data_IF_896036793079
#
_entry.id   IF_896036793079
#
_cell.length_a   1.000
_cell.length_b   1.000
_cell.length_c   1.000
_cell.angle_alpha   90.00
_cell.angle_beta   90.00
_cell.angle_gamma   90.00
#
_symmetry.space_group_name_H-M   'P 1'
#
loop_
_entity.id
_entity.type
_entity.pdbx_description
1 polymer ?
#
# COMPACT_ATOMS: atom_id res chain seq x y z
N UNK A 1 -46.89 5.65 5.20
CA UNK A 1 -46.85 4.10 5.71
C UNK A 1 -45.97 3.52 4.78
N UNK A 2 -45.00 3.39 4.56
CA UNK A 2 -44.45 2.59 3.37
C UNK A 2 -43.00 2.54 3.83
N UNK A 3 -42.49 1.87 4.69
CA UNK A 3 -40.49 1.66 4.70
C UNK A 3 -40.15 0.70 3.27
N UNK A 4 -39.12 0.85 3.35
CA UNK A 4 -38.09 0.09 2.36
C UNK A 4 -37.60 1.05 1.27
N UNK A 5 -36.22 0.92 1.09
CA UNK A 5 -35.09 0.47 1.27
C UNK A 5 -33.64 0.69 2.16
N UNK A 6 -32.99 0.93 3.12
CA UNK A 6 -32.33 0.88 3.69
C UNK A 6 -31.34 -0.26 3.36
N UNK A 7 -30.17 0.01 2.26
CA UNK A 7 -28.70 -1.06 2.33
C UNK A 7 -28.30 -0.85 1.00
N UNK A 8 -26.93 -0.22 0.87
CA UNK A 8 -25.81 0.26 0.18
C UNK A 8 -25.12 1.04 0.69
N UNK A 9 -24.67 0.76 2.02
CA UNK A 9 -23.63 1.79 2.04
C UNK A 9 -22.63 0.71 3.25
N UNK A 10 -22.49 -0.13 2.41
CA UNK A 10 -20.64 -0.68 3.11
C UNK A 10 -20.18 -1.62 1.93
N UNK A 11 -19.29 -1.29 1.53
CA UNK A 11 -18.29 -1.83 0.98
C UNK A 11 -17.66 -1.36 -0.62
N UNK A 12 -16.51 -0.13 -0.59
CA UNK A 12 -15.84 0.17 -2.19
C UNK A 12 -15.06 -0.77 -2.86
N UNK A 13 -15.52 -1.95 -2.96
CA UNK A 13 -15.11 -2.54 -4.04
C UNK A 13 -16.02 -2.15 -5.55
N UNK A 14 -15.01 -2.05 -6.32
CA UNK A 14 -15.48 -1.61 -7.91
C UNK A 14 -15.64 -2.83 -8.31
N UNK A 15 -17.12 -3.48 -8.33
CA UNK A 15 -17.72 -4.51 -9.49
C UNK A 15 -17.93 -3.80 -10.86
N UNK A 16 -17.09 -5.08 -11.46
CA UNK A 16 -17.54 -4.92 -12.99
C UNK A 16 -18.73 -5.98 -12.98
N UNK A 17 -19.78 -5.14 -13.63
CA UNK A 17 -21.21 -5.53 -14.18
C UNK A 17 -21.03 -5.88 -15.60
N UNK A 18 -21.00 -7.01 -16.15
CA UNK A 18 -20.90 -7.31 -17.14
C UNK A 18 -22.09 -7.77 -17.99
N UNK A 19 -23.05 -6.37 -18.18
CA UNK A 19 -24.19 -7.04 -19.15
C UNK A 19 -24.36 -6.00 -20.29
N UNK A 20 -24.03 -6.96 -21.51
CA UNK A 20 -24.52 -6.31 -22.58
C UNK A 20 -25.85 -5.64 -22.85
N UNK A 21 -26.42 -4.52 -23.01
CA UNK A 21 -27.65 -4.29 -23.83
C UNK A 21 -27.30 -2.81 -24.23
N UNK A 22 -28.17 -3.30 -25.92
CA UNK A 22 -27.54 -1.92 -26.90
C UNK A 22 -28.49 -0.51 -26.76
N UNK A 23 -28.00 0.46 -27.08
CA UNK A 23 -28.57 1.85 -27.55
C UNK A 23 -29.43 2.62 -26.48
N UNK A 24 -29.16 4.21 -26.51
CA UNK A 24 -28.44 5.17 -26.60
C UNK A 24 -28.12 6.14 -25.78
N UNK A 25 -27.07 6.67 -25.84
CA UNK A 25 -26.57 7.99 -25.64
C UNK A 25 -27.21 8.74 -24.28
N UNK A 26 -26.16 9.47 -23.09
CA UNK A 26 -26.19 10.33 -22.51
C UNK A 26 -24.77 10.76 -22.05
N UNK A 27 -24.85 11.64 -21.92
CA UNK A 27 -22.97 12.09 -22.18
C UNK A 27 -22.65 12.34 -20.88
N UNK A 28 -21.63 11.19 -20.13
CA UNK A 28 -20.75 11.48 -18.99
C UNK A 28 -19.14 10.99 -19.78
N UNK A 29 -18.64 12.09 -19.91
CA UNK A 29 -16.68 12.06 -19.97
C UNK A 29 -16.36 10.96 -19.25
N UNK A 30 -16.77 9.61 -19.56
CA UNK A 30 -15.47 8.78 -18.82
C UNK A 30 -14.13 9.38 -19.12
N UNK A 31 -13.27 9.42 -18.26
CA UNK A 31 -11.96 9.19 -18.91
C UNK A 31 -11.02 7.98 -18.95
N UNK A 32 -11.34 7.55 -20.24
CA UNK A 32 -10.36 6.50 -20.72
C UNK A 32 -9.18 6.71 -20.11
N UNK A 33 -8.94 5.91 -19.10
CA UNK A 33 -7.53 5.74 -18.79
C UNK A 33 -6.85 5.21 -19.61
N UNK A 34 -5.74 5.37 -20.73
CA UNK A 34 -5.39 4.69 -22.03
C UNK A 34 -4.40 3.53 -20.68
N UNK A 35 -4.66 2.85 -21.24
CA UNK A 35 -4.41 1.16 -20.71
C UNK A 35 -2.97 1.00 -21.14
N UNK A 36 -2.06 1.54 -19.95
CA UNK A 36 -0.70 1.39 -19.86
C UNK A 36 0.04 0.15 -19.81
N UNK A 37 0.04 -1.02 -20.74
CA UNK A 37 0.36 -2.05 -20.75
C UNK A 37 0.41 -2.43 -18.80
N UNK A 38 -0.27 -3.21 -18.49
CA UNK A 38 0.03 -4.05 -17.14
C UNK A 38 0.95 -5.00 -17.00
N UNK A 39 2.12 -4.89 -16.64
CA UNK A 39 3.25 -6.59 -16.68
C UNK A 39 1.96 -7.04 -15.25
N UNK A 40 1.62 -8.78 -15.99
CA UNK A 40 1.22 -9.57 -14.82
C UNK A 40 2.24 -9.26 -13.72
N UNK A 41 1.53 -9.19 -12.68
CA UNK A 41 2.75 -9.63 -11.50
C UNK A 41 2.89 -11.26 -11.58
N UNK A 42 4.27 -11.57 -11.83
CA UNK A 42 4.88 -13.03 -11.68
C UNK A 42 5.04 -13.06 -10.39
N UNK A 43 3.69 -13.84 -9.80
CA UNK A 43 4.46 -14.19 -8.20
C UNK A 43 5.62 -15.03 -7.99
N UNK A 44 5.86 -16.04 -9.17
CA UNK A 44 6.28 -16.89 -9.32
C UNK A 44 7.88 -16.52 -9.23
N UNK A 45 8.42 -15.54 -9.93
CA UNK A 45 9.49 -15.24 -9.89
C UNK A 45 10.22 -14.40 -8.42
N UNK A 46 8.78 -13.81 -7.78
CA UNK A 46 9.10 -12.97 -6.68
C UNK A 46 9.02 -14.46 -5.37
N UNK A 47 8.32 -15.01 -5.82
CA UNK A 47 8.73 -16.52 -5.06
C UNK A 47 10.36 -16.85 -4.54
N UNK A 48 10.20 -17.10 -5.74
CA UNK A 48 11.82 -17.21 -5.77
C UNK A 48 12.65 -16.88 -5.19
N UNK A 49 12.42 -15.13 -6.01
CA UNK A 49 13.63 -14.09 -4.82
C UNK A 49 13.27 -14.01 -3.11
N UNK A 50 12.19 -14.50 -2.68
CA UNK A 50 11.88 -14.56 -1.77
C UNK A 50 12.68 -15.60 -0.91
N UNK A 51 12.66 -16.14 -1.51
CA UNK A 51 13.62 -18.04 -1.06
C UNK A 51 14.74 -17.63 -1.39
N UNK A 52 15.34 -17.21 -1.98
CA UNK A 52 17.00 -16.52 -2.21
C UNK A 52 17.10 -15.43 -1.29
N UNK A 53 16.63 -14.92 -0.58
CA UNK A 53 16.74 -13.37 0.13
C UNK A 53 16.75 -14.52 1.63
N UNK A 54 15.71 -15.44 1.68
CA UNK A 54 15.55 -16.16 3.04
C UNK A 54 16.84 -17.09 3.38
N UNK A 55 17.50 -17.30 2.31
CA UNK A 55 18.96 -18.35 2.08
C UNK A 55 19.95 -17.53 2.54
N UNK A 56 19.88 -15.91 1.73
CA UNK A 56 20.98 -14.78 1.98
C UNK A 56 20.97 -14.19 3.45
N UNK A 57 19.74 -14.83 4.13
CA UNK A 57 20.15 -14.07 5.60
C UNK A 57 20.21 -15.07 6.72
N UNK A 58 20.42 -16.51 6.24
CA UNK A 58 21.08 -17.21 6.87
C UNK A 58 22.94 -16.94 7.12
N UNK A 59 23.08 -15.97 6.26
CA UNK A 59 24.89 -15.66 5.97
C UNK A 59 24.75 -13.92 6.22
N UNK A 60 23.78 -13.82 7.26
CA UNK A 60 23.58 -12.66 7.40
C UNK A 60 25.02 -11.89 8.49
N UNK A 61 25.33 -12.48 9.08
CA UNK A 61 26.35 -12.68 9.91
C UNK A 61 28.06 -11.97 9.04
N UNK A 62 27.93 -12.41 8.14
CA UNK A 62 29.18 -12.20 7.02
C UNK A 62 29.06 -11.19 6.06
N UNK A 63 27.91 -10.52 6.01
CA UNK A 63 27.30 -9.19 5.20
C UNK A 63 27.57 -7.62 6.41
N UNK A 64 27.69 -6.82 5.40
CA UNK A 64 27.52 -5.55 5.69
C UNK A 64 26.30 -5.34 6.36
N UNK A 65 26.28 -4.93 7.64
CA UNK A 65 24.81 -4.63 8.27
C UNK A 65 24.08 -3.88 7.89
N UNK A 66 24.86 -2.27 7.20
CA UNK A 66 23.52 -1.64 6.15
C UNK A 66 23.08 -2.69 4.97
N UNK A 67 23.98 -3.47 4.49
CA UNK A 67 23.65 -4.10 3.57
C UNK A 67 22.37 -5.43 3.65
N UNK A 68 22.63 -6.03 5.10
CA UNK A 68 21.64 -6.98 5.79
C UNK A 68 20.21 -5.71 5.73
N UNK A 69 20.43 -4.76 6.43
CA UNK A 69 19.04 -3.97 6.47
C UNK A 69 18.65 -3.75 4.96
N UNK A 70 19.10 -4.01 3.87
CA UNK A 70 18.45 -3.20 2.68
C UNK A 70 17.85 -4.34 2.50
N UNK A 71 18.56 -5.91 1.87
CA UNK A 71 17.94 -6.57 1.73
C UNK A 71 16.97 -7.19 3.06
N UNK A 72 16.58 -7.26 4.14
CA UNK A 72 15.66 -7.33 5.17
C UNK A 72 14.43 -6.42 4.69
N UNK A 73 14.56 -4.95 4.30
CA UNK A 73 13.51 -4.21 3.34
C UNK A 73 13.16 -4.29 1.97
N UNK A 74 13.44 -5.25 1.54
CA UNK A 74 13.10 -5.92 -0.07
C UNK A 74 12.61 -7.48 0.48
N UNK A 75 12.96 -7.79 1.55
CA UNK A 75 12.57 -9.23 1.59
C UNK A 75 11.10 -8.82 2.51
N UNK A 76 10.39 -7.57 3.49
CA UNK A 76 9.90 -7.24 3.89
C UNK A 76 8.55 -6.65 3.03
N UNK A 77 9.05 -5.79 1.78
CA UNK A 77 8.68 -5.72 0.75
C UNK A 77 7.68 -6.95 -0.10
N UNK A 78 8.05 -8.00 -0.61
CA UNK A 78 8.19 -9.24 -0.98
C UNK A 78 6.78 -9.76 -0.44
N UNK A 79 7.54 -10.24 1.03
CA UNK A 79 6.31 -10.94 1.81
C UNK A 79 5.28 -10.34 1.96
N UNK A 80 5.14 -8.92 2.41
CA UNK A 80 3.89 -7.80 1.74
C UNK A 80 2.95 -8.15 0.84
N UNK A 81 3.47 -8.02 -0.14
CA UNK A 81 3.08 -8.30 -1.40
C UNK A 81 2.15 -9.69 -1.70
N UNK A 82 3.21 -10.81 -1.33
CA UNK A 82 3.14 -12.33 -1.39
C UNK A 82 1.66 -12.44 -0.66
N UNK A 83 1.86 -12.03 0.72
CA UNK A 83 0.59 -12.21 1.64
C UNK A 83 -0.67 -11.52 1.08
N UNK A 84 -0.79 -9.99 0.65
CA UNK A 84 -1.87 -9.63 0.19
C UNK A 84 -2.19 -9.94 -1.10
N UNK A 85 -1.74 -10.64 -1.76
CA UNK A 85 -1.90 -11.52 -3.13
C UNK A 85 -2.99 -12.49 -2.75
N UNK A 86 -1.92 -13.44 -1.68
CA UNK A 86 -2.87 -14.94 -1.29
C UNK A 86 -4.23 -14.14 -0.76
N UNK A 87 -4.49 -13.30 -0.10
CA UNK A 87 -5.62 -12.80 0.80
C UNK A 87 -6.60 -12.12 -0.47
N UNK A 88 -5.93 -11.38 -1.21
CA UNK A 88 -7.26 -11.04 -2.78
C UNK A 88 -7.47 -12.66 -3.44
N UNK A 89 -6.75 -13.46 -3.45
CA UNK A 89 -7.05 -14.83 -4.09
C UNK A 89 -7.98 -15.41 -3.55
N UNK A 90 -7.99 -15.65 -1.71
CA UNK A 90 -8.79 -16.20 -1.14
C UNK A 90 -9.87 -15.48 -1.26
N UNK A 91 -10.26 -14.06 -0.93
CA UNK A 91 -11.59 -13.24 -1.05
C UNK A 91 -12.11 -13.41 -2.74
N UNK A 92 -11.38 -13.22 -3.99
CA UNK A 92 -12.10 -13.84 -4.76
C UNK A 92 -12.71 -15.02 -4.70
N UNK A 93 -11.59 -16.23 -4.24
CA UNK A 93 -12.28 -17.55 -4.32
C UNK A 93 -14.10 -17.78 -3.27
N UNK A 94 -13.65 -17.15 -2.03
CA UNK A 94 -14.94 -17.26 -1.64
C UNK A 94 -15.84 -16.39 -1.19
N UNK A 95 -15.62 -15.05 -1.68
CA UNK A 95 -16.66 -14.12 -2.27
C UNK A 95 -16.86 -14.22 -3.25
N UNK A 96 -16.03 -14.60 -4.80
CA UNK A 96 -16.78 -14.10 -6.36
C UNK A 96 -16.35 -12.24 -6.72
N UNK A 97 -15.70 -11.96 -5.75
CA UNK A 97 -14.76 -10.89 -5.98
C UNK A 97 -13.76 -10.32 -6.51
N UNK A 98 -13.74 -10.22 -8.04
CA UNK A 98 -12.35 -10.00 -8.07
C UNK A 98 -11.42 -8.78 -7.33
N UNK A 99 -10.55 -9.04 -6.97
CA UNK A 99 -10.04 -7.67 -6.26
C UNK A 99 -8.60 -7.33 -7.24
N UNK A 100 -8.54 -5.94 -7.35
CA UNK A 100 -7.56 -4.96 -8.20
C UNK A 100 -6.58 -5.31 -7.32
N UNK A 101 -5.27 -5.82 -7.76
CA UNK A 101 -4.11 -5.78 -7.72
C UNK A 101 -3.49 -4.64 -6.34
N UNK A 102 -3.10 -5.06 -5.31
CA UNK A 102 -2.83 -4.43 -4.06
C UNK A 102 -1.15 -3.41 -4.50
N UNK A 103 -0.36 -4.10 -5.24
CA UNK A 103 0.54 -3.13 -5.21
C UNK A 103 0.71 -2.89 -7.39
N UNK A 104 1.31 -1.98 -7.76
CA UNK A 104 1.34 -1.35 -8.89
C UNK A 104 2.75 -1.18 -9.07
N UNK A 105 3.58 -1.98 -8.94
CA UNK A 105 5.36 -1.78 -9.57
C UNK A 105 5.74 -0.26 -8.87
N UNK A 106 5.75 -0.16 -7.37
CA UNK A 106 5.78 0.33 -6.39
C UNK A 106 7.57 1.57 -6.65
N UNK A 107 8.19 0.88 -6.96
CA UNK A 107 9.61 0.55 -7.32
C UNK A 107 10.09 1.68 -9.05
N UNK A 108 8.49 1.51 -9.55
CA UNK A 108 9.00 2.78 -10.50
C UNK A 108 8.10 3.54 -10.42
N UNK A 109 7.42 4.56 -9.52
CA UNK A 109 7.05 5.19 -9.06
C UNK A 109 8.27 6.44 -9.36
N UNK A 110 7.59 7.70 -9.89
CA UNK A 110 8.40 8.83 -9.96
C UNK A 110 8.37 9.74 -9.54
N UNK A 111 7.30 9.76 -9.05
CA UNK A 111 7.09 11.14 -7.37
C UNK A 111 6.62 10.41 -6.21
N UNK A 112 6.08 11.30 -5.44
CA UNK A 112 5.24 10.38 -3.87
C UNK A 112 4.24 10.46 -3.86
N UNK A 113 3.69 11.13 -4.89
CA UNK A 113 2.06 11.31 -5.26
C UNK A 113 1.47 9.79 -6.02
N UNK A 114 2.70 9.73 -6.96
CA UNK A 114 2.77 8.46 -7.63
C UNK A 114 2.11 7.17 -6.99
N UNK A 115 3.71 7.34 -5.95
CA UNK A 115 3.63 5.95 -5.13
C UNK A 115 2.33 5.55 -4.54
N UNK A 116 2.28 6.89 -3.19
CA UNK A 116 0.95 6.32 -2.61
C UNK A 116 -0.12 6.46 -2.83
N UNK A 117 -0.48 7.17 -3.95
CA UNK A 117 -1.96 7.39 -4.67
C UNK A 117 -2.02 6.19 -5.80
N UNK A 118 -1.19 5.83 -6.41
CA UNK A 118 -1.20 5.02 -7.93
C UNK A 118 -0.31 3.69 -7.73
N UNK A 119 0.34 3.14 -7.04
CA UNK A 119 1.22 1.99 -6.65
C UNK A 119 1.79 1.19 -5.19
N UNK A 120 0.92 2.13 -4.37
CA UNK A 120 1.41 1.26 -3.14
C UNK A 120 -0.22 1.19 -2.29
N UNK A 121 -0.13 -0.11 -2.24
CA UNK A 121 -1.34 -0.41 -1.49
C UNK A 121 -2.93 -0.04 -1.85
N UNK A 122 -3.42 0.18 -3.29
CA UNK A 122 -4.49 0.67 -3.67
C UNK A 122 -5.76 0.07 -3.07
N UNK A 123 -5.63 -0.48 -2.42
CA UNK A 123 -7.00 -1.28 -1.03
C UNK A 123 -6.91 0.19 -0.46
N UNK A 124 -6.00 -0.27 0.54
CA UNK A 124 -5.88 0.91 1.55
C UNK A 124 -6.37 2.23 1.32
N UNK A 125 -5.28 3.29 0.39
CA UNK A 125 -5.92 3.93 -0.43
C UNK A 125 -6.58 4.27 -1.22
N UNK A 126 -7.81 3.63 -1.47
CA UNK A 126 -9.48 3.84 -1.65
C UNK A 126 -10.26 4.12 -0.75
N UNK A 127 -9.73 2.97 0.82
CA UNK A 127 -10.69 3.35 1.93
C UNK A 127 -10.22 4.39 2.27
N UNK A 128 -9.05 4.57 2.61
CA UNK A 128 -8.73 5.98 3.49
C UNK A 128 -9.43 7.50 2.46
N UNK A 129 -9.68 7.25 1.26
CA UNK A 129 -9.90 7.86 0.44
C UNK A 129 -11.74 8.50 0.86
N UNK A 130 -12.37 7.58 0.70
CA UNK A 130 -13.83 7.51 1.14
C UNK A 130 -14.15 7.75 2.37
N UNK A 131 -12.87 7.30 3.20
CA UNK A 131 -13.43 7.52 4.66
C UNK A 131 -12.72 9.00 5.49
N UNK A 132 -11.85 9.04 4.78
CA UNK A 132 -10.78 10.15 5.45
C UNK A 132 -10.53 11.36 4.30
N UNK A 133 -10.16 11.48 3.67
CA UNK A 133 -9.85 12.54 2.40
C UNK A 133 -11.34 13.16 1.99
N UNK A 134 -12.00 12.56 1.34
CA UNK A 134 -13.12 12.95 1.14
C UNK A 134 -14.05 13.91 2.05
N UNK A 135 -14.83 13.62 2.96
CA UNK A 135 -15.01 13.91 4.12
C UNK A 135 -14.19 15.31 5.30
N UNK A 136 -12.54 14.71 4.90
CA UNK A 136 -12.34 16.33 5.17
C UNK A 136 -12.04 17.36 4.56
N UNK A 137 -11.70 16.61 3.14
CA UNK A 137 -11.50 18.04 2.24
C UNK A 137 -12.89 18.67 2.29
N UNK A 138 -14.06 18.11 2.31
CA UNK A 138 -15.26 18.49 1.96
C UNK A 138 -15.44 19.68 3.12
N UNK A 139 -15.31 19.48 4.65
CA UNK A 139 -14.88 20.18 5.58
C UNK A 139 -14.08 20.93 5.78
N UNK A 140 -12.97 20.98 5.03
CA UNK A 140 -11.76 22.13 4.82
C UNK A 140 -12.00 22.95 3.95
N UNK A 141 -13.04 22.39 2.45
CA UNK A 141 -13.14 23.77 1.57
C UNK A 141 -14.18 24.68 2.21
N UNK A 142 -15.17 24.50 3.36
CA UNK A 142 -15.87 25.26 3.98
C UNK A 142 -15.16 26.00 4.83
N UNK A 143 -14.04 25.99 5.57
CA UNK A 143 -13.12 26.23 6.39
C UNK A 143 -12.40 27.49 5.55
N UNK A 144 -11.21 26.78 5.07
CA UNK A 144 -10.14 27.16 4.40
C UNK A 144 -10.31 27.57 2.61
N UNK A 145 -11.29 27.45 2.47
CA UNK A 145 -11.34 27.41 0.64
C UNK A 145 -11.46 26.70 -0.33
N UNK A 146 -11.29 26.14 -1.00
CA UNK A 146 -11.35 25.24 -2.15
C UNK A 146 -10.19 24.90 -2.42
N UNK A 147 -9.00 25.79 -2.54
CA UNK A 147 -7.31 25.59 -3.08
C UNK A 147 -6.57 25.10 -1.89
N UNK A 148 -6.95 25.32 -0.37
CA UNK A 148 -6.20 24.61 0.38
C UNK A 148 -7.46 23.99 0.98
N UNK A 149 -8.42 23.77 1.04
CA UNK A 149 -8.63 22.42 1.38
C UNK A 149 -7.76 20.75 1.35
N UNK A 150 -7.16 20.61 0.31
CA UNK A 150 -6.42 19.69 -0.09
C UNK A 150 -5.61 19.53 0.66
N UNK A 151 -5.04 20.61 1.63
CA UNK A 151 -3.61 20.24 2.86
C UNK A 151 -4.21 19.78 4.14
N UNK A 152 -4.99 19.48 4.34
CA UNK A 152 -5.86 18.84 5.63
C UNK A 152 -6.34 18.28 5.20
N UNK A 153 -6.87 17.44 3.96
CA UNK A 153 -7.36 16.49 3.54
C UNK A 153 -6.32 15.51 3.20
N UNK A 154 -4.61 15.59 2.81
CA UNK A 154 -4.11 14.99 2.42
C UNK A 154 -3.07 14.74 4.24
N UNK A 155 -2.85 15.61 5.16
CA UNK A 155 -2.82 15.45 6.08
C UNK A 155 -3.40 14.96 7.04
N UNK A 156 -4.65 14.58 7.21
CA UNK A 156 -5.80 13.73 7.73
C UNK A 156 -5.67 12.53 7.58
N UNK A 157 -5.43 12.28 6.02
CA UNK A 157 -5.37 10.66 5.63
C UNK A 157 -4.03 10.17 6.13
N UNK A 158 -2.93 10.45 6.03
CA UNK A 158 -1.72 10.63 6.47
C UNK A 158 -1.93 10.23 7.61
N UNK A 159 -2.45 10.54 8.84
CA UNK A 159 -2.17 10.60 10.23
C UNK A 159 -3.30 9.91 11.06
N UNK A 160 -4.58 9.71 10.11
CA UNK A 160 -5.06 8.83 10.11
C UNK A 160 -4.29 6.85 10.08
N UNK A 161 -3.56 7.05 8.45
CA UNK A 161 -3.14 6.19 8.02
C UNK A 161 -2.07 5.41 9.26
N UNK A 162 -1.27 6.45 9.88
CA UNK A 162 -0.31 6.37 10.85
C UNK A 162 -0.63 5.61 12.09
N UNK A 163 -1.46 6.27 12.45
CA UNK A 163 -2.26 5.56 13.78
C UNK A 163 -3.07 4.33 13.29
N UNK A 164 -3.61 4.10 12.38
CA UNK A 164 -3.91 2.86 12.39
C UNK A 164 -2.95 1.78 11.79
N UNK A 165 -1.42 2.03 11.35
CA UNK A 165 -0.35 1.43 11.82
C UNK A 165 -0.01 1.22 12.90
N UNK A 166 0.18 2.18 13.77
CA UNK A 166 0.36 1.88 15.32
C UNK A 166 -0.12 0.81 16.04
N UNK A 167 -1.27 1.18 15.92
CA UNK A 167 -2.55 0.37 16.58
C UNK A 167 -2.53 -1.13 16.16
N UNK A 168 -1.95 -1.14 14.62
CA UNK A 168 -2.25 -2.43 13.94
C UNK A 168 -0.72 -3.26 14.62
N UNK A 169 0.21 -2.60 14.74
CA UNK A 169 1.70 -2.98 15.35
C UNK A 169 1.27 -3.41 16.71
N UNK A 170 0.74 -2.39 17.76
CA UNK A 170 0.67 -2.64 18.56
C UNK A 170 -0.07 -3.85 19.32
N UNK A 171 -1.16 -4.30 18.31
CA UNK A 171 -2.27 -5.54 18.37
C UNK A 171 -1.19 -6.37 18.23
N UNK A 172 -0.19 -6.65 17.20
CA UNK A 172 0.43 -7.67 16.54
C UNK A 172 1.55 -8.10 17.76
N UNK A 173 1.52 -7.55 18.97
CA UNK A 173 2.71 -7.83 19.91
C UNK A 173 3.66 -6.84 19.96
N UNK A 174 3.63 -5.40 20.07
CA UNK A 174 4.88 -4.25 20.10
C UNK A 174 4.21 -3.90 21.77
N UNK A 175 5.20 -3.37 22.42
CA UNK A 175 5.33 -3.20 23.69
C UNK A 175 4.74 -2.38 24.24
N UNK A 176 5.17 -1.28 22.90
CA UNK A 176 5.08 0.27 23.10
C UNK A 176 4.69 1.53 22.11
N UNK A 177 3.97 2.38 21.99
CA UNK A 177 3.26 3.41 21.26
C UNK A 177 4.68 4.31 21.50
N UNK A 178 5.21 4.28 20.19
CA UNK A 178 6.40 5.24 19.84
C UNK A 178 6.17 6.27 19.06
N UNK A 179 4.89 6.00 18.42
CA UNK A 179 4.94 7.22 17.09
C UNK A 179 5.42 6.89 16.28
N UNK A 180 6.53 6.28 15.84
CA UNK A 180 7.69 6.54 14.88
C UNK A 180 7.13 6.73 13.44
N UNK A 181 5.77 5.87 13.59
CA UNK A 181 4.87 4.89 12.65
C UNK A 181 3.98 6.19 12.07
N UNK A 182 3.64 6.57 12.54
CA UNK A 182 2.96 8.02 12.56
C UNK A 182 3.48 9.34 12.07
N UNK A 183 4.68 9.47 12.46
CA UNK A 183 5.56 10.40 12.43
C UNK A 183 6.10 10.22 11.18
N UNK A 184 6.32 8.63 10.21
CA UNK A 184 6.86 8.38 8.82
C UNK A 184 6.08 8.70 8.32
N UNK A 185 4.61 8.36 8.40
CA UNK A 185 3.46 8.98 7.74
C UNK A 185 3.17 10.37 7.81
N UNK A 186 3.02 11.16 8.23
CA UNK A 186 3.12 12.43 8.65
C UNK A 186 3.83 12.72 8.17
N UNK A 187 5.62 12.45 7.96
CA UNK A 187 6.59 13.02 7.19
C UNK A 187 6.19 13.07 5.34
N UNK A 188 6.03 11.57 5.27
CA UNK A 188 5.66 11.40 3.93
C UNK A 188 4.32 12.56 3.16
N UNK A 189 3.31 13.00 4.10
CA UNK A 189 2.21 13.62 4.23
C UNK A 189 2.96 14.91 3.47
N UNK A 190 3.97 15.55 4.26
CA UNK A 190 3.86 16.83 4.42
C UNK A 190 5.10 16.67 2.70
N UNK A 191 5.83 16.21 2.74
CA UNK A 191 6.70 15.62 1.21
C UNK A 191 5.74 15.35 0.03
N UNK A 192 4.48 15.50 0.32
CA UNK A 192 3.33 15.09 -0.69
C UNK A 192 3.05 15.90 -1.18
N UNK A 193 2.66 16.99 0.24
CA UNK A 193 1.88 18.55 -0.21
C UNK A 193 3.04 19.71 -0.81
N UNK A 194 4.19 19.73 -0.36
CA UNK A 194 5.49 20.34 -0.57
C UNK A 194 5.37 19.68 -2.26
N UNK A 195 5.89 18.56 -2.55
CA UNK A 195 5.74 17.93 -3.92
C UNK A 195 4.84 18.22 -4.51
N UNK A 196 3.26 18.69 -4.33
CA UNK A 196 2.05 19.07 -5.02
C UNK A 196 2.61 20.94 -4.95
N UNK A 197 3.23 21.45 -4.41
CA UNK A 197 3.30 22.68 -4.11
C UNK A 197 4.38 23.23 -5.44
N UNK A 198 5.42 22.51 -5.07
CA UNK A 198 6.59 23.13 -6.23
C UNK A 198 5.90 22.39 -7.33
N UNK A 199 5.50 21.59 -7.76
CA UNK A 199 4.59 20.99 -8.95
C UNK A 199 3.97 22.64 -9.48
N UNK A 200 3.26 22.67 -8.88
CA UNK A 200 2.35 23.72 -8.72
C UNK A 200 2.82 25.54 -9.10
N UNK A 201 4.46 25.82 -8.67
CA UNK A 201 5.11 26.98 -8.55
C UNK A 201 5.72 26.92 -9.82
N UNK A 202 6.40 25.62 -10.09
CA UNK A 202 7.37 25.37 -11.64
C UNK A 202 6.53 25.29 -12.76
N UNK A 203 5.49 25.20 -12.96
CA UNK A 203 4.38 25.30 -14.11
C UNK A 203 5.04 24.27 -15.20
N UNK A 204 4.79 23.19 -14.28
CA UNK A 204 5.58 21.91 -15.25
C UNK A 204 6.64 22.26 -15.98
N UNK A 205 7.52 23.26 -16.01
CA UNK A 205 8.82 23.58 -17.00
C UNK A 205 10.10 22.58 -16.36
N UNK A 206 10.17 21.92 -14.88
CA UNK A 206 11.25 21.41 -14.76
C UNK A 206 10.85 19.76 -14.58
N UNK A 207 10.74 19.38 -15.91
CA UNK A 207 11.10 17.59 -15.63
C UNK A 207 12.08 17.07 -15.29
N UNK A 208 12.21 16.48 -14.26
CA UNK A 208 13.23 15.41 -14.13
C UNK A 208 13.61 14.71 -15.00
N UNK A 209 14.33 13.86 -15.29
CA UNK A 209 14.61 12.92 -16.15
C UNK A 209 13.97 11.39 -15.09
N UNK A 210 12.84 11.00 -16.08
CA UNK A 210 11.65 9.99 -15.48
C UNK A 210 12.59 8.99 -14.53
N UNK A 211 13.77 8.49 -14.95
CA UNK A 211 14.49 7.53 -13.99
C UNK A 211 15.34 8.36 -12.88
N UNK A 212 15.92 9.78 -12.78
CA UNK A 212 16.49 10.07 -11.78
C UNK A 212 15.19 10.77 -10.36
N UNK A 213 13.80 10.58 -11.09
CA UNK A 213 12.73 11.28 -10.51
C UNK A 213 12.59 10.05 -9.96
N UNK A 214 12.68 8.60 -10.56
CA UNK A 214 12.45 6.83 -9.95
C UNK A 214 13.41 6.86 -8.78
N UNK A 215 14.59 7.32 -9.02
CA UNK A 215 15.22 6.80 -7.99
C UNK A 215 15.57 7.48 -7.04
N UNK A 216 15.30 8.79 -7.01
CA UNK A 216 14.93 10.02 -5.94
C UNK A 216 13.95 9.86 -4.87
N UNK A 217 12.55 9.34 -5.86
CA UNK A 217 11.41 8.94 -4.79
C UNK A 217 12.04 7.25 -3.99
N UNK A 218 11.98 6.55 -4.99
CA UNK A 218 12.57 5.34 -4.20
C UNK A 218 13.42 5.24 -3.57
N UNK A 219 14.41 5.51 -3.57
CA UNK A 219 15.67 6.26 -1.99
C UNK A 219 15.25 6.69 -1.19
N UNK A 220 14.59 8.07 -1.17
CA UNK A 220 13.27 8.67 0.01
C UNK A 220 12.67 7.82 0.36
N UNK A 221 11.89 7.00 0.25
CA UNK A 221 11.04 6.02 0.71
C UNK A 221 11.70 4.83 1.67
N UNK A 222 12.54 4.14 0.91
CA UNK A 222 13.37 3.19 1.28
C UNK A 222 14.12 4.11 2.44
N UNK A 223 15.40 4.77 2.33
CA UNK A 223 15.60 5.76 3.40
C UNK A 223 14.55 6.18 4.75
N UNK A 224 13.83 6.54 4.16
CA UNK A 224 12.62 7.33 5.35
C UNK A 224 12.50 5.55 6.25
N UNK A 225 11.69 4.60 5.45
CA UNK A 225 11.50 3.40 5.64
C UNK A 225 12.53 2.39 7.00
N UNK A 226 13.87 2.60 6.10
CA UNK A 226 15.00 1.80 7.17
C UNK A 226 15.06 2.92 8.61
N UNK A 227 14.94 3.99 8.35
CA UNK A 227 14.86 4.95 9.68
C UNK A 227 14.31 4.61 10.79
N UNK A 228 12.98 4.84 9.79
CA UNK A 228 11.42 5.12 11.08
C UNK A 228 10.48 4.07 11.01
N UNK A 229 10.49 3.37 10.06
CA UNK A 229 9.92 2.06 9.71
C UNK A 229 10.19 0.90 10.33
N UNK A 230 11.65 0.39 10.24
CA UNK A 230 12.44 -0.50 10.26
C UNK A 230 12.60 -0.70 11.78
N UNK A 231 12.42 0.29 12.39
CA UNK A 231 13.24 -0.22 14.07
C UNK A 231 11.46 -0.64 14.83
N UNK A 232 10.26 -0.12 14.39
CA UNK A 232 9.26 -0.64 14.41
C UNK A 232 8.92 -2.14 14.32
N UNK A 233 9.43 -2.67 12.88
CA UNK A 233 9.13 -3.72 12.27
C UNK A 233 9.90 -4.73 13.15
N UNK A 234 11.44 -4.51 13.37
CA UNK A 234 12.53 -6.09 14.20
C UNK A 234 11.63 -5.60 15.58
N UNK A 235 10.63 -4.65 16.67
CA UNK A 235 11.01 -4.64 17.45
C UNK A 235 8.92 -6.02 17.80
N UNK A 236 8.55 -5.73 16.66
CA UNK A 236 7.70 -6.35 16.68
C UNK A 236 7.84 -8.22 16.58
N UNK A 237 8.94 -8.27 15.91
CA UNK A 237 9.14 -10.14 15.38
C UNK A 237 7.77 -10.81 15.08
N UNK A 238 7.08 -10.50 14.29
CA UNK A 238 5.70 -10.63 13.50
C UNK A 238 6.17 -11.58 12.33
N UNK A 239 7.13 -11.34 11.77
CA UNK A 239 6.87 -11.97 10.24
C UNK A 239 8.21 -13.22 10.81
N UNK A 240 8.91 -13.12 11.92
CA UNK A 240 9.60 -14.56 12.57
C UNK A 240 8.45 -15.31 13.35
N UNK A 241 7.76 -14.89 14.20
CA UNK A 241 6.62 -15.49 14.49
C UNK A 241 5.56 -15.83 13.48
N UNK A 242 5.17 -15.21 12.43
CA UNK A 242 4.33 -15.39 11.66
C UNK A 242 4.90 -16.92 10.40
N UNK A 243 6.09 -16.83 10.52
CA UNK A 243 7.31 -17.87 9.63
C UNK A 243 6.86 -19.38 10.34
N UNK A 244 7.25 -19.02 11.84
CA UNK A 244 7.58 -19.97 12.48
C UNK A 244 5.74 -20.87 12.58
N UNK A 245 4.94 -20.08 12.51
CA UNK A 245 3.50 -20.31 12.61
C UNK A 245 3.45 -21.03 11.81
N UNK A 246 3.87 -20.99 10.40
CA UNK A 246 3.54 -21.32 8.66
C UNK A 246 4.43 -23.10 8.69
N UNK A 247 5.92 -22.64 9.07
CA UNK A 247 6.33 -24.12 9.17
C UNK A 247 5.99 -24.45 10.07
N UNK A 248 4.87 -24.93 11.15
CA UNK A 248 3.99 -25.68 11.94
C UNK A 248 2.92 -26.09 10.97
N UNK A 249 2.05 -25.39 9.75
CA UNK A 249 1.25 -25.83 9.66
C UNK A 249 1.14 -26.41 8.15
N UNK A 250 2.57 -26.36 7.52
CA UNK A 250 3.45 -27.20 6.30
C UNK A 250 3.46 -28.31 7.00
N UNK A 251 4.54 -28.71 8.38
CA UNK A 251 4.69 -29.70 8.77
C UNK A 251 3.34 -30.49 9.39
N UNK A 252 2.56 -30.17 10.05
CA UNK A 252 1.28 -30.26 9.86
C UNK A 252 0.11 -30.95 8.93
N UNK A 253 0.38 -30.32 8.36
CA UNK A 253 -0.56 -30.87 7.23
C UNK A 253 0.72 -32.01 6.30
N UNK A 254 1.98 -31.96 6.36
CA UNK A 254 2.58 -32.65 5.72
C UNK A 254 2.50 -34.62 6.19
N UNK A 255 2.23 -33.98 7.92
CA UNK A 255 1.95 -35.30 8.94
C UNK A 255 0.60 -35.72 8.40
N UNK A 256 -0.68 -35.04 8.02
CA UNK A 256 -1.62 -35.68 7.71
C UNK A 256 -1.54 -36.68 6.09
N UNK A 257 -1.22 -35.70 5.38
CA UNK A 257 -0.70 -36.33 4.08
C UNK A 257 0.22 -37.54 4.16
N UNK A 258 0.97 -37.77 4.92
CA UNK A 258 1.93 -39.14 5.06
C UNK A 258 0.91 -40.15 6.49
N UNK A 259 -0.02 -39.66 6.76
CA UNK A 259 -0.53 -40.97 7.38
C UNK A 259 -2.00 -41.08 6.55
N UNK A 260 -2.44 -40.82 5.26
CA UNK A 260 -3.27 -41.71 4.73
C UNK A 260 -2.08 -41.99 3.26
#
# INVERSE_FOLDING_TARGET
MRLDGCRDACLPIKIQHNVNDSSPKSHIHSQKLEDGKRSSPNYGVKTLLLAILVNVHNYSDYIHPKVVSLLYVMYLYIQLEILLAIVATMAKVLLGQELEPQFNEPYLSTSLQDFWGRRWNLMVSSILRIAVYEPTGNIASGLVGRKWARIPAVMGTFFVSGIMHELMFFYLGRDKLTMELTCFFLLHGLCLIVESVLKKCFGGRWKLPTVISGLLTTGFVMLTGYWLFLPSMYSCKVFERASAEYAQLVTFIENIIHRH
#
